data_IF_160969039079
#
_entry.id   IF_160969039079
#
_cell.length_a   1.000
_cell.length_b   1.000
_cell.length_c   1.000
_cell.angle_alpha   90.00
_cell.angle_beta   90.00
_cell.angle_gamma   90.00
#
_symmetry.space_group_name_H-M   'P 1'
#
loop_
_entity.id
_entity.type
_entity.pdbx_description
1 polymer ?
#
# COMPACT_ATOMS: atom_id res chain seq x y z
N UNK A 1 -11.35 11.13 -20.03
CA UNK A 1 -12.40 11.97 -19.12
C UNK A 1 -13.34 11.62 -17.97
N UNK A 2 -13.50 11.74 -16.67
CA UNK A 2 -14.38 11.63 -16.22
C UNK A 2 -15.05 12.36 -15.58
N UNK A 3 -16.65 12.42 -15.76
CA UNK A 3 -17.40 13.28 -15.20
C UNK A 3 -18.26 12.65 -13.87
N UNK A 4 -18.86 13.53 -12.83
CA UNK A 4 -19.08 12.70 -11.79
C UNK A 4 -20.39 14.06 -10.83
N UNK A 5 -21.37 13.16 -10.90
CA UNK A 5 -22.26 14.10 -10.49
C UNK A 5 -23.57 13.84 -10.96
N UNK A 6 -24.30 14.69 -10.54
CA UNK A 6 -25.72 14.47 -11.39
C UNK A 6 -25.85 14.80 -13.17
N UNK A 7 -25.37 14.20 -13.39
CA UNK A 7 -25.35 14.66 -15.28
C UNK A 7 -25.79 13.40 -16.11
N UNK A 8 -26.52 13.62 -16.82
CA UNK A 8 -26.85 13.45 -18.05
C UNK A 8 -25.35 12.62 -19.10
N UNK A 9 -25.28 11.49 -19.29
CA UNK A 9 -23.90 10.94 -20.11
C UNK A 9 -23.84 11.29 -21.31
N UNK A 10 -24.82 10.83 -21.83
CA UNK A 10 -25.30 11.43 -23.18
C UNK A 10 -25.44 13.23 -23.63
N UNK A 11 -25.90 13.84 -22.76
CA UNK A 11 -25.04 15.39 -22.85
C UNK A 11 -24.00 15.86 -22.01
N UNK A 12 -23.40 15.09 -21.63
CA UNK A 12 -21.95 15.22 -21.41
C UNK A 12 -21.01 14.72 -22.51
N UNK A 13 -21.42 13.74 -23.03
CA UNK A 13 -20.58 13.19 -24.04
C UNK A 13 -21.13 14.61 -25.74
N UNK A 14 -22.44 14.81 -25.83
CA UNK A 14 -22.60 16.03 -26.63
C UNK A 14 -21.65 17.27 -26.33
N UNK A 15 -21.69 17.64 -25.07
CA UNK A 15 -21.02 19.22 -24.56
C UNK A 15 -19.44 18.72 -24.78
N UNK A 16 -19.42 17.53 -24.80
CA UNK A 16 -17.52 16.55 -24.77
C UNK A 16 -17.59 17.32 -26.47
N UNK A 17 -17.99 16.70 -26.75
CA UNK A 17 -17.68 16.50 -28.30
C UNK A 17 -18.03 18.28 -29.31
N UNK A 18 -18.40 18.94 -28.95
CA UNK A 18 -18.96 20.13 -29.45
C UNK A 18 -17.84 21.06 -29.28
N UNK A 19 -17.43 20.99 -27.62
CA UNK A 19 -15.91 22.04 -27.27
C UNK A 19 -14.66 21.71 -27.72
N UNK A 20 -14.65 20.30 -27.24
CA UNK A 20 -12.95 19.91 -27.08
C UNK A 20 -13.18 18.82 -28.64
N UNK A 21 -12.45 19.44 -29.51
CA UNK A 21 -12.06 19.09 -30.37
C UNK A 21 -10.70 17.74 -30.88
N UNK A 22 -10.91 17.24 -29.50
CA UNK A 22 -9.28 16.21 -29.21
C UNK A 22 -9.81 15.42 -30.86
N UNK A 23 -8.79 16.09 -31.54
CA UNK A 23 -7.82 14.82 -32.95
C UNK A 23 -7.02 13.52 -32.05
N UNK A 24 -7.94 12.27 -32.03
CA UNK A 24 -6.92 11.34 -31.76
C UNK A 24 -6.24 11.12 -32.95
N UNK A 25 -4.54 11.73 -32.51
CA UNK A 25 -3.91 10.88 -32.97
C UNK A 25 -3.63 9.19 -32.37
N UNK A 26 -2.40 8.65 -32.60
CA UNK A 26 -2.11 7.30 -32.10
C UNK A 26 -2.65 7.37 -31.00
N UNK A 27 -2.98 6.11 -30.64
CA UNK A 27 -3.20 5.54 -29.31
C UNK A 27 -1.84 5.33 -28.88
N UNK A 28 -1.44 6.34 -27.61
CA UNK A 28 -0.07 5.89 -27.08
C UNK A 28 -0.33 4.83 -25.99
N UNK A 29 0.57 3.15 -26.43
CA UNK A 29 -0.05 2.65 -25.65
C UNK A 29 1.18 2.73 -24.22
N UNK A 30 0.86 2.87 -23.34
CA UNK A 30 1.79 3.23 -22.10
C UNK A 30 2.16 1.71 -21.67
N UNK A 31 3.16 1.30 -21.47
CA UNK A 31 3.94 0.06 -21.11
C UNK A 31 3.60 0.02 -19.61
N UNK A 32 2.89 -1.07 -18.70
CA UNK A 32 3.25 -1.49 -17.70
C UNK A 32 4.27 -1.15 -17.16
N UNK A 33 4.72 -1.02 -15.67
CA UNK A 33 5.75 -0.89 -15.28
C UNK A 33 6.29 -2.31 -14.89
N UNK A 34 7.31 -2.92 -15.07
CA UNK A 34 7.45 -4.23 -15.12
C UNK A 34 8.00 -3.80 -13.01
N UNK A 35 7.17 -4.69 -12.41
CA UNK A 35 7.15 -4.62 -11.22
C UNK A 35 8.08 -5.46 -10.42
N UNK A 36 8.86 -6.64 -10.95
CA UNK A 36 9.55 -7.20 -10.84
C UNK A 36 11.27 -6.83 -10.52
N UNK A 37 11.62 -7.54 -9.50
CA UNK A 37 12.68 -7.30 -9.15
C UNK A 37 13.58 -8.42 -8.41
N UNK A 38 14.27 -8.62 -8.48
CA UNK A 38 15.33 -9.89 -7.79
C UNK A 38 15.62 -9.26 -6.68
N UNK A 39 15.70 -9.54 -5.05
CA UNK A 39 16.32 -8.40 -4.23
C UNK A 39 18.12 -9.52 -3.94
N UNK A 40 18.68 -9.02 -4.40
CA UNK A 40 20.48 -9.62 -4.12
C UNK A 40 20.48 -9.82 -3.12
N UNK A 41 20.82 -8.74 -2.45
CA UNK A 41 21.43 -7.71 -1.16
C UNK A 41 20.12 -6.80 -1.07
N UNK A 42 20.28 -6.67 0.59
CA UNK A 42 19.24 -5.73 0.85
C UNK A 42 20.55 -4.18 1.66
N UNK A 43 19.85 -3.53 0.45
CA UNK A 43 20.50 -1.78 1.21
C UNK A 43 20.52 -1.12 2.78
N UNK A 44 21.55 -0.95 3.24
CA UNK A 44 21.33 0.07 4.34
C UNK A 44 21.77 1.48 3.78
N UNK A 45 20.92 2.11 4.25
CA UNK A 45 21.33 3.42 4.20
C UNK A 45 21.07 4.36 5.34
N UNK A 46 22.38 5.26 6.15
CA UNK A 46 22.02 5.98 7.37
C UNK A 46 21.82 7.43 7.07
N UNK A 47 21.46 8.61 7.05
CA UNK A 47 21.16 9.61 6.99
C UNK A 47 21.75 10.50 7.97
N UNK A 48 22.16 11.92 8.60
CA UNK A 48 22.18 12.15 9.49
C UNK A 48 21.61 13.89 9.15
N UNK A 49 20.64 14.37 9.77
CA UNK A 49 20.02 15.78 9.89
C UNK A 49 19.83 15.97 11.10
N UNK A 50 19.88 17.42 11.39
CA UNK A 50 18.80 18.20 12.51
C UNK A 50 17.31 17.74 12.59
N UNK A 51 17.39 16.52 13.48
CA UNK A 51 16.23 15.95 13.63
C UNK A 51 16.01 15.82 14.85
N UNK A 52 15.09 15.75 15.75
CA UNK A 52 14.79 15.11 17.04
C UNK A 52 14.28 13.59 17.15
N UNK A 53 13.84 13.28 16.31
CA UNK A 53 13.44 11.75 15.94
C UNK A 53 14.51 10.98 15.26
N UNK A 54 14.51 9.44 15.56
CA UNK A 54 15.04 8.92 13.86
C UNK A 54 13.67 8.45 13.46
N UNK A 55 13.93 8.71 11.85
CA UNK A 55 12.91 7.88 10.99
C UNK A 55 13.56 6.50 10.42
N UNK A 56 13.16 5.36 10.91
CA UNK A 56 13.23 4.23 9.99
C UNK A 56 12.17 3.37 9.51
N UNK A 57 12.45 3.68 7.94
CA UNK A 57 11.84 3.48 6.77
C UNK A 57 12.35 2.16 6.14
N UNK A 58 11.63 1.10 5.85
CA UNK A 58 12.03 -0.18 5.28
C UNK A 58 10.70 -0.51 3.85
N UNK A 59 11.79 -0.32 2.65
CA UNK A 59 10.89 -0.79 1.25
C UNK A 59 11.28 -2.26 0.93
N UNK A 60 10.12 -2.08 0.80
CA UNK A 60 9.86 -4.04 -0.16
C UNK A 60 9.92 -4.12 -1.14
N UNK A 61 10.07 -5.22 -2.12
CA UNK A 61 9.78 -5.21 -3.39
C UNK A 61 8.43 -5.99 -3.35
N UNK A 62 7.53 -5.48 -3.61
CA UNK A 62 6.31 -6.43 -3.65
C UNK A 62 5.84 -8.19 -4.82
N UNK A 63 6.78 -7.45 -5.83
CA UNK A 63 6.67 -8.19 -7.21
C UNK A 63 5.27 -8.93 -7.76
N UNK A 64 3.97 -7.61 -7.08
CA UNK A 64 2.65 -7.94 -7.99
C UNK A 64 2.33 -7.07 -8.61
N UNK A 65 1.86 -7.10 -9.93
CA UNK A 65 1.85 -6.11 -10.48
C UNK A 65 0.15 -5.53 -10.00
N UNK A 66 -0.22 -4.22 -10.45
CA UNK A 66 -1.39 -3.70 -9.75
C UNK A 66 -2.89 -4.32 -10.31
N UNK A 67 -2.46 -4.84 -11.62
CA UNK A 67 -3.62 -5.81 -12.70
C UNK A 67 -3.67 -7.17 -12.21
N UNK A 68 -3.35 -7.60 -11.40
CA UNK A 68 -2.82 -9.05 -11.02
C UNK A 68 -3.82 -9.63 -10.15
N UNK A 69 -4.81 -10.60 -9.82
CA UNK A 69 -5.44 -11.13 -8.87
C UNK A 69 -4.91 -11.07 -7.70
N UNK A 70 -3.36 -11.34 -7.48
CA UNK A 70 -2.75 -11.20 -6.20
C UNK A 70 -2.31 -9.84 -5.40
N UNK A 71 -3.01 -8.85 -6.24
CA UNK A 71 -3.32 -7.49 -5.63
C UNK A 71 -4.19 -7.41 -4.41
N UNK A 72 -4.92 -7.76 -4.51
CA UNK A 72 -6.30 -8.18 -3.43
C UNK A 72 -5.66 -8.51 -2.13
N UNK A 73 -4.70 -9.37 -2.33
CA UNK A 73 -4.42 -10.48 -0.87
C UNK A 73 -2.96 -9.50 -0.63
N UNK A 74 -2.56 -9.13 -1.64
CA UNK A 74 -1.59 -7.72 -0.51
C UNK A 74 -1.79 -6.65 -0.42
N UNK A 75 -3.13 -6.22 -0.74
CA UNK A 75 -3.57 -5.44 -0.09
C UNK A 75 -4.30 -5.89 1.04
N UNK A 76 -4.66 -6.57 1.37
CA UNK A 76 -4.78 -7.05 2.75
C UNK A 76 -3.95 -7.98 3.63
N UNK A 77 -2.83 -8.39 3.28
CA UNK A 77 -1.25 -8.39 3.72
C UNK A 77 -0.99 -7.15 4.43
N UNK A 78 -0.62 -6.25 3.55
CA UNK A 78 -0.28 -4.56 4.06
C UNK A 78 -1.13 -4.33 4.98
N UNK A 79 -2.64 -3.97 5.08
CA UNK A 79 -3.24 -3.81 5.83
C UNK A 79 -3.09 -4.40 7.14
N UNK A 80 -3.33 -5.94 7.30
CA UNK A 80 -3.02 -6.57 8.57
C UNK A 80 -1.72 -6.13 9.04
N UNK A 81 -0.45 -6.17 8.33
CA UNK A 81 0.65 -5.59 8.78
C UNK A 81 0.51 -4.35 9.51
N UNK A 82 0.30 -3.13 9.05
CA UNK A 82 0.37 -2.31 8.95
C UNK A 82 -0.82 -0.81 9.17
N UNK A 83 -2.15 -1.25 8.72
CA UNK A 83 -3.04 -0.39 7.63
C UNK A 83 -3.97 0.03 8.88
N UNK A 84 -3.92 -0.13 10.02
CA UNK A 84 -4.35 0.80 11.42
C UNK A 84 -4.28 0.11 12.56
N UNK A 85 -5.01 0.56 13.77
CA UNK A 85 -4.50 0.88 15.04
C UNK A 85 -4.74 -1.01 15.69
N UNK A 86 -5.77 -1.83 14.88
CA UNK A 86 -5.40 -3.41 14.84
C UNK A 86 -4.41 -4.19 14.14
N UNK A 87 -3.22 -3.43 13.37
CA UNK A 87 -2.29 -4.22 12.93
C UNK A 87 -1.03 -4.03 13.52
N UNK A 88 -0.60 -5.49 13.44
CA UNK A 88 0.99 -6.13 13.92
C UNK A 88 2.07 -4.82 14.37
N UNK A 89 1.99 -3.98 13.49
CA UNK A 89 2.95 -2.75 13.43
C UNK A 89 2.88 -2.17 14.55
N UNK A 90 1.30 -1.61 14.76
CA UNK A 90 0.81 -0.90 15.41
C UNK A 90 0.68 -1.43 16.81
N UNK A 91 0.43 -2.62 16.95
CA UNK A 91 -0.06 -3.27 18.50
C UNK A 91 1.56 -3.96 18.67
N UNK A 92 2.64 -4.39 17.98
CA UNK A 92 3.34 -4.87 18.76
C UNK A 92 5.08 -4.08 18.55
N UNK A 93 5.57 -3.19 17.76
CA UNK A 93 6.24 -1.93 18.03
C UNK A 93 5.71 -0.79 18.66
N UNK A 94 4.18 -0.23 18.29
CA UNK A 94 4.20 1.12 19.32
C UNK A 94 3.59 0.99 20.44
N UNK A 95 2.70 -0.21 20.61
CA UNK A 95 1.78 -0.25 21.32
C UNK A 95 2.39 -1.11 22.73
N UNK A 96 2.80 -2.31 22.49
CA UNK A 96 3.55 -3.41 23.41
C UNK A 96 5.16 -3.13 23.76
N UNK A 97 5.55 -2.55 22.65
CA UNK A 97 7.47 -2.50 22.78
C UNK A 97 7.46 -0.89 23.08
N UNK A 98 6.58 -0.21 22.75
CA UNK A 98 6.89 1.99 23.49
C UNK A 98 8.16 2.10 21.91
N UNK A 99 8.30 1.10 21.14
CA UNK A 99 9.76 2.01 20.12
C UNK A 99 9.31 2.87 19.30
N UNK A 100 8.48 2.83 19.35
CA UNK A 100 7.85 4.01 17.87
C UNK A 100 6.33 4.62 18.52
N UNK A 101 6.74 6.00 18.01
CA UNK A 101 5.37 6.63 17.65
C UNK A 101 4.50 6.60 17.09
N UNK A 102 4.83 6.32 16.13
CA UNK A 102 4.28 5.57 14.87
C UNK A 102 4.54 4.37 13.79
N UNK A 103 4.02 3.54 13.32
CA UNK A 103 4.65 2.06 12.76
C UNK A 103 3.33 1.81 12.25
N UNK A 104 3.83 1.99 10.58
CA UNK A 104 2.45 1.38 9.46
C UNK A 104 3.13 1.32 8.39
N UNK A 105 2.49 0.50 7.51
CA UNK A 105 2.83 -0.20 6.17
C UNK A 105 2.10 0.30 5.20
N UNK A 106 2.40 0.71 3.67
CA UNK A 106 1.85 1.43 2.83
C UNK A 106 2.14 1.17 1.18
N UNK A 107 1.10 0.87 0.63
CA UNK A 107 2.02 -0.35 -0.43
C UNK A 107 1.82 1.08 -1.96
N UNK A 108 2.67 1.30 -2.57
CA UNK A 108 3.22 1.62 -3.65
C UNK A 108 2.75 1.27 -5.44
N UNK A 109 1.19 1.14 -5.13
CA UNK A 109 0.61 -0.26 -6.11
C UNK A 109 1.59 -0.35 -7.65
N UNK A 110 1.50 1.06 -7.92
CA UNK A 110 1.81 1.00 -9.04
C UNK A 110 3.40 0.75 -9.99
N UNK A 111 4.22 0.94 -8.71
CA UNK A 111 5.70 0.69 -8.29
C UNK A 111 6.06 -1.04 -8.18
N UNK A 112 5.03 -1.27 -7.51
CA UNK A 112 5.19 -2.80 -6.94
C UNK A 112 6.15 -2.78 -5.97
N UNK A 113 5.74 -1.51 -4.67
CA UNK A 113 6.56 -1.49 -3.59
C UNK A 113 5.59 -1.73 -2.26
N UNK A 114 6.09 -1.80 -1.11
CA UNK A 114 5.72 -1.78 -0.10
C UNK A 114 6.40 -0.89 0.94
N UNK A 115 5.84 0.27 1.41
CA UNK A 115 6.82 1.10 2.47
C UNK A 115 6.54 0.50 4.04
N UNK A 116 7.53 0.43 4.76
CA UNK A 116 7.46 0.17 6.31
C UNK A 116 7.96 1.55 7.07
N UNK A 117 7.36 2.25 7.66
CA UNK A 117 7.73 4.00 8.41
C UNK A 117 7.52 3.73 10.04
N UNK A 118 8.54 3.87 10.57
CA UNK A 118 8.14 4.44 11.88
C UNK A 118 9.04 5.75 12.21
N UNK A 119 8.62 6.01 13.07
CA UNK A 119 9.20 7.14 14.05
C UNK A 119 9.81 6.67 15.34
N UNK A 120 11.34 6.58 15.56
CA UNK A 120 11.92 5.88 16.60
C UNK A 120 12.74 6.83 17.47
N UNK A 121 12.69 6.42 18.67
CA UNK A 121 14.27 6.76 19.43
C UNK A 121 15.77 6.38 18.65
N UNK A 122 16.75 7.20 18.58
CA UNK A 122 17.46 6.58 17.80
C UNK A 122 18.52 5.44 18.15
N UNK A 123 18.38 5.40 19.55
CA UNK A 123 19.13 4.11 20.70
C UNK A 123 18.35 3.04 20.28
N UNK A 124 17.21 3.31 19.76
CA UNK A 124 15.93 1.78 19.60
C UNK A 124 16.32 1.11 18.22
N UNK A 125 16.62 1.98 17.67
CA UNK A 125 17.08 1.56 15.87
C UNK A 125 17.31 0.14 15.82
N UNK A 126 18.03 -0.55 15.97
CA UNK A 126 18.16 -2.29 16.18
C UNK A 126 16.96 -2.89 16.92
N UNK A 127 16.60 -2.22 17.89
CA UNK A 127 15.02 -3.29 18.10
C UNK A 127 14.00 -2.80 17.45
N UNK A 128 13.91 -1.73 17.38
CA UNK A 128 12.54 -1.28 16.39
C UNK A 128 13.06 -2.05 14.98
N UNK A 129 13.92 -2.38 14.25
CA UNK A 129 14.29 -2.64 13.40
C UNK A 129 14.20 -4.79 13.37
N UNK A 130 14.56 -4.94 14.23
CA UNK A 130 14.38 -6.64 14.73
C UNK A 130 13.03 -6.70 15.04
N UNK A 131 12.01 -6.16 15.89
CA UNK A 131 10.28 -6.34 16.02
C UNK A 131 10.23 -6.31 14.24
N UNK A 132 10.05 -5.26 13.71
CA UNK A 132 8.79 -5.14 12.60
C UNK A 132 10.14 -6.29 11.47
N UNK A 133 11.26 -6.79 11.29
CA UNK A 133 11.24 -7.87 10.87
C UNK A 133 10.91 -9.00 11.43
N UNK A 134 10.63 -9.23 12.11
CA UNK A 134 9.80 -10.12 13.10
C UNK A 134 8.49 -10.33 12.59
N UNK A 135 7.91 -9.47 12.57
CA UNK A 135 6.46 -9.22 12.49
C UNK A 135 6.10 -9.79 10.62
N UNK A 136 6.76 -8.90 9.97
CA UNK A 136 6.72 -9.39 8.53
C UNK A 136 7.30 -10.98 8.73
N UNK A 137 8.06 -11.71 9.21
CA UNK A 137 8.31 -13.42 9.12
C UNK A 137 7.12 -13.92 9.91
N UNK A 138 6.46 -13.40 10.71
CA UNK A 138 5.20 -13.70 11.51
C UNK A 138 4.14 -13.98 10.48
N UNK A 139 4.09 -12.96 9.47
CA UNK A 139 2.96 -13.07 8.45
C UNK A 139 3.45 -14.43 7.09
N UNK A 140 4.56 -14.29 7.48
CA UNK A 140 5.07 -15.46 6.07
C UNK A 140 4.89 -17.01 6.73
N UNK A 141 4.97 -16.76 8.02
CA UNK A 141 4.62 -17.96 8.46
C UNK A 141 2.70 -18.83 9.17
N UNK A 142 2.54 -17.49 8.36
CA UNK A 142 0.87 -17.16 9.03
C UNK A 142 0.26 -16.85 10.51
N UNK A 143 0.81 -16.86 10.66
CA UNK A 143 0.92 -16.74 12.15
C UNK A 143 -0.20 -14.97 12.39
N UNK A 144 -1.15 -15.09 11.78
CA UNK A 144 -2.49 -14.04 11.49
C UNK A 144 -3.73 -14.46 12.81
N UNK A 145 -4.02 -13.86 13.25
CA UNK A 145 -5.41 -13.83 14.36
C UNK A 145 -6.48 -13.74 13.27
N UNK A 146 -7.54 -13.96 13.99
CA UNK A 146 -9.21 -13.68 13.19
C UNK A 146 -9.05 -12.45 13.44
N UNK A 147 -8.85 -11.69 14.54
CA UNK A 147 -9.55 -10.34 15.12
C UNK A 147 -8.45 -9.41 13.72
N UNK A 148 -6.90 -10.10 13.45
CA UNK A 148 -5.94 -8.75 12.93
C UNK A 148 -6.67 -9.32 11.57
N UNK A 149 -7.07 -10.01 10.93
CA UNK A 149 -7.60 -10.12 9.59
C UNK A 149 -8.70 -10.10 9.23
N UNK A 150 -9.69 -9.65 10.06
CA UNK A 150 -11.05 -9.24 9.76
C UNK A 150 -11.25 -8.14 10.22
N UNK A 151 -10.30 -7.63 10.98
CA UNK A 151 -10.54 -6.29 11.26
C UNK A 151 -9.89 -5.45 10.52
N UNK A 152 -8.68 -6.25 9.44
CA UNK A 152 -8.32 -5.45 7.92
C UNK A 152 -9.33 -5.60 7.29
N UNK A 153 -9.86 -6.56 6.70
CA UNK A 153 -11.26 -6.48 6.04
C UNK A 153 -12.20 -5.74 6.16
N UNK A 154 -12.78 -5.35 6.85
CA UNK A 154 -13.16 -4.94 7.64
C UNK A 154 -13.10 -3.38 7.45
N UNK A 155 -11.77 -3.05 7.95
CA UNK A 155 -10.90 -1.70 7.57
C UNK A 155 -11.18 -1.38 6.06
N UNK A 156 -10.96 -2.24 4.84
CA UNK A 156 -10.50 -2.05 3.82
C UNK A 156 -12.24 -1.73 2.95
N UNK A 157 -13.00 -2.51 3.61
CA UNK A 157 -14.67 -2.62 3.13
C UNK A 157 -15.25 -0.87 3.46
N UNK A 158 -14.42 -0.51 4.76
CA UNK A 158 -15.18 0.73 5.23
C UNK A 158 -14.49 1.60 4.41
N UNK A 159 -12.91 1.71 3.86
CA UNK A 159 -12.60 2.59 3.33
C UNK A 159 -12.87 2.78 1.16
N UNK A 160 -13.24 1.46 1.66
CA UNK A 160 -13.31 0.95 -0.57
C UNK A 160 -15.13 2.03 -0.02
N UNK A 161 -15.81 1.74 0.46
CA UNK A 161 -17.49 2.53 0.47
C UNK A 161 -17.00 3.77 0.76
N UNK A 162 -16.35 4.20 1.53
CA UNK A 162 -16.02 5.84 1.77
C UNK A 162 -16.08 7.18 0.65
N UNK A 163 -15.17 5.88 -0.67
CA UNK A 163 -14.98 6.11 -2.21
C UNK A 163 -16.06 6.87 -2.25
N UNK A 164 -17.54 6.15 -2.16
CA UNK A 164 -18.81 6.28 -2.79
C UNK A 164 -19.18 7.88 -2.45
N UNK A 165 -18.81 8.59 -1.77
CA UNK A 165 -19.58 9.62 -1.05
C UNK A 165 -18.55 11.05 -1.26
N UNK A 166 -17.53 10.46 -1.87
CA UNK A 166 -16.49 12.00 -2.62
C UNK A 166 -16.73 11.85 -4.11
N UNK A 167 -16.75 12.90 -5.35
CA UNK A 167 -16.80 12.52 -6.65
C UNK A 167 -15.38 12.87 -7.20
N UNK A 168 -14.58 13.29 -6.37
CA UNK A 168 -13.45 13.30 -7.00
C UNK A 168 -12.23 11.99 -6.42
N UNK A 169 -12.95 10.94 -5.33
CA UNK A 169 -12.19 9.61 -4.88
C UNK A 169 -12.68 8.99 -5.86
N UNK A 170 -13.76 8.98 -6.63
CA UNK A 170 -14.46 8.06 -7.51
C UNK A 170 -13.83 8.55 -8.57
N UNK A 171 -13.50 9.45 -9.37
CA UNK A 171 -12.53 9.39 -10.26
C UNK A 171 -11.21 9.19 -10.22
N UNK A 172 -10.76 9.58 -9.32
CA UNK A 172 -9.41 9.19 -9.09
C UNK A 172 -9.12 7.72 -9.44
N UNK A 173 -10.52 7.02 -8.15
CA UNK A 173 -10.59 5.26 -8.53
C UNK A 173 -11.26 5.00 -9.54
N UNK A 174 -12.13 5.22 -11.01
CA UNK A 174 -11.77 4.35 -11.57
C UNK A 174 -10.59 5.11 -12.25
N UNK A 175 -9.69 6.21 -12.58
CA UNK A 175 -8.50 6.40 -13.31
C UNK A 175 -7.90 5.18 -12.81
N UNK A 176 -7.27 5.09 -11.73
CA UNK A 176 -6.74 4.22 -11.52
C UNK A 176 -6.77 2.62 -12.18
N UNK A 177 -8.06 2.32 -11.68
CA UNK A 177 -8.49 1.08 -12.24
C UNK A 177 -8.02 0.87 -14.00
N UNK A 178 -8.24 1.94 -14.86
CA UNK A 178 -7.99 2.07 -15.97
C UNK A 178 -6.30 1.79 -16.20
N UNK A 179 -5.78 2.71 -15.29
CA UNK A 179 -3.83 2.18 -15.45
C UNK A 179 -3.73 1.24 -15.17
N UNK A 180 -4.50 0.77 -13.82
CA UNK A 180 -4.11 -1.06 -13.63
C UNK A 180 -4.86 -2.02 -14.45
N UNK A 181 -5.22 -1.58 -15.42
CA UNK A 181 -5.95 -2.35 -16.55
C UNK A 181 -6.81 -3.48 -16.26
N UNK A 182 -7.76 -3.15 -14.66
CA UNK A 182 -8.50 -4.04 -14.45
C UNK A 182 -10.35 -3.32 -14.15
N UNK A 183 -10.21 -2.26 -14.85
CA UNK A 183 -11.99 -1.73 -15.07
C UNK A 183 -12.45 -1.92 -14.39
N UNK A 184 -12.35 -2.38 -13.06
CA UNK A 184 -13.30 -3.26 -11.76
C UNK A 184 -14.16 -1.59 -11.46
N UNK A 185 -15.41 -2.13 -11.24
CA UNK A 185 -16.15 -1.00 -10.25
C UNK A 185 -15.78 -1.38 -8.93
N UNK A 186 -15.63 -0.77 -7.80
CA UNK A 186 -16.18 -0.26 -6.46
C UNK A 186 -16.23 -1.68 -5.71
N UNK A 187 -17.51 -2.29 -5.99
CA UNK A 187 -18.29 -3.73 -5.71
C UNK A 187 -17.78 -5.05 -6.00
N UNK A 188 -16.84 -4.97 -7.15
CA UNK A 188 -16.33 -6.04 -7.60
C UNK A 188 -14.72 -6.17 -7.09
N UNK A 189 -14.27 -4.87 -6.77
CA UNK A 189 -13.28 -4.60 -5.68
C UNK A 189 -13.74 -5.07 -4.29
N UNK A 190 -14.91 -4.54 -4.11
CA UNK A 190 -15.02 -4.95 -2.36
C UNK A 190 -15.15 -6.75 -2.29
N UNK A 191 -15.49 -7.38 -3.45
CA UNK A 191 -16.33 -8.62 -3.47
C UNK A 191 -14.74 -9.59 -3.95
N UNK A 192 -13.26 -8.88 -4.41
CA UNK A 192 -12.05 -9.60 -4.70
C UNK A 192 -11.68 -9.63 -3.35
N UNK A 193 -11.34 -8.44 -2.52
CA UNK A 193 -11.23 -8.47 -0.90
C UNK A 193 -12.08 -9.62 -0.03
N UNK A 194 -12.84 -9.57 -0.19
CA UNK A 194 -14.31 -10.66 0.26
C UNK A 194 -13.80 -11.67 0.20
N UNK A 195 -13.43 -12.07 -0.91
CA UNK A 195 -13.01 -13.45 -1.02
C UNK A 195 -11.51 -14.14 -0.82
N UNK A 196 -10.47 -12.99 -0.25
CA UNK A 196 -8.98 -13.50 0.26
C UNK A 196 -8.97 -13.82 1.45
N UNK A 197 -8.61 -15.47 1.35
CA UNK A 197 -8.22 -16.24 2.50
C UNK A 197 -7.17 -15.92 2.98
N UNK A 198 -6.82 -16.36 4.28
CA UNK A 198 -5.44 -16.21 5.18
C UNK A 198 -4.52 -17.43 4.49
N UNK A 199 -4.40 -17.84 3.61
CA UNK A 199 -3.52 -18.74 3.02
C UNK A 199 -3.23 -17.62 1.76
N UNK A 200 -4.03 -17.17 1.35
CA UNK A 200 -3.72 -16.48 -0.07
C UNK A 200 -2.45 -15.10 0.42
N UNK A 201 -3.27 -14.52 1.62
CA UNK A 201 -1.84 -13.65 2.59
C UNK A 201 -0.39 -14.07 2.51
N UNK A 202 -1.01 -15.42 3.35
CA UNK A 202 0.63 -15.55 3.21
C UNK A 202 1.34 -16.29 2.02
N UNK A 203 0.76 -16.68 1.28
CA UNK A 203 1.48 -16.74 -0.35
C UNK A 203 1.99 -15.92 -1.16
N UNK A 204 1.34 -14.63 -1.04
CA UNK A 204 1.87 -13.66 -1.42
C UNK A 204 2.63 -12.97 -0.85
N UNK A 205 2.68 -12.70 0.85
CA UNK A 205 3.99 -12.70 1.75
C UNK A 205 5.19 -13.22 1.20
N UNK A 206 5.43 -14.13 0.90
CA UNK A 206 6.38 -14.95 0.02
C UNK A 206 7.31 -14.07 -1.28
N UNK A 207 6.29 -13.43 -1.81
CA UNK A 207 7.40 -12.41 -2.53
C UNK A 207 6.89 -11.59 -2.39
N UNK A 208 6.95 -10.77 -1.12
CA UNK A 208 7.06 -9.46 -0.49
C UNK A 208 9.09 -9.94 0.38
N UNK A 209 10.11 -8.74 -0.84
CA UNK A 209 11.12 -8.92 -0.13
C UNK A 209 11.69 -7.58 0.30
N UNK A 210 12.30 -7.44 1.46
CA UNK A 210 12.97 -6.56 1.99
C UNK A 210 14.27 -5.88 1.08
N UNK A 211 14.49 -4.43 0.25
CA UNK A 211 15.31 -4.18 -0.65
C UNK A 211 16.02 -3.16 0.07
N UNK A 212 15.57 -2.22 0.99
CA UNK A 212 16.10 -1.38 1.20
C UNK A 212 15.79 -1.22 2.82
N UNK A 213 16.89 -0.64 3.55
CA UNK A 213 16.46 -0.14 5.21
C UNK A 213 16.90 1.12 5.09
N UNK A 214 16.03 2.30 5.43
CA UNK A 214 16.39 3.61 5.39
C UNK A 214 16.40 4.26 6.87
N UNK A 215 17.38 4.88 7.19
CA UNK A 215 17.47 5.02 9.04
C UNK A 215 17.38 7.01 8.61
N UNK A 216 16.90 7.50 8.99
CA UNK A 216 17.61 9.06 9.16
C UNK A 216 17.40 9.24 10.90
N UNK A 217 18.71 10.15 11.25
CA UNK A 217 19.14 9.95 12.69
C UNK A 217 19.45 11.30 13.24
N UNK A 218 19.44 11.48 13.91
CA UNK A 218 20.19 13.02 14.04
C UNK A 218 21.75 13.20 14.23
N UNK A 219 22.05 14.23 14.16
CA UNK A 219 23.55 14.43 14.60
C UNK A 219 24.34 13.92 15.72
N UNK A 220 25.34 13.02 15.68
CA UNK A 220 25.89 13.46 16.87
C UNK A 220 26.28 14.77 17.45
N UNK A 221 26.51 14.76 19.00
CA UNK A 221 26.66 16.06 19.20
C UNK A 221 28.19 15.35 19.38
N UNK A 222 29.22 16.86 19.07
CA UNK A 222 30.90 16.70 18.91
C UNK A 222 31.22 17.07 20.16
#
# INVERSE_FOLDING_TARGET
IYVVGNVNPEYAEEVFRKYFNLRRKEVLNIPFTDVRKEVKEVKYVTEELDVNQGKLTLGFRTNVSPGSEEYYSLLVYSTVLGGGPFSKLFMNVREKASLAYYAYSRLERFKGLMVISSGIEVENYSKALDIILKEVGEMEKGNISDYEFDSAKKSLYTSLNAIKDNATSKADYYLSQKIAGTNLGIEEFIKKIEKVSKEDVVEVSKKVKLDTVYFMRNKKEV
#
